data_IF_226264031091
#
_entry.id   IF_226264031091
#
_cell.length_a   1.000
_cell.length_b   1.000
_cell.length_c   1.000
_cell.angle_alpha   90.00
_cell.angle_beta   90.00
_cell.angle_gamma   90.00
#
_symmetry.space_group_name_H-M   'P 1'
#
loop_
_entity.id
_entity.type
_entity.pdbx_description
1 polymer ?
#
# COMPACT_ATOMS: atom_id res chain seq x y z
N UNK A 1 -21.45 -41.62 69.88
CA UNK A 1 -21.57 -40.53 69.41
C UNK A 1 -20.00 -39.44 69.09
N UNK A 2 -19.53 -39.84 69.39
CA UNK A 2 -17.80 -39.56 69.42
C UNK A 2 -17.04 -40.00 67.67
N UNK A 3 -17.35 -41.22 67.76
CA UNK A 3 -16.73 -41.76 66.03
C UNK A 3 -17.58 -41.26 64.54
N UNK A 4 -19.53 -40.66 65.29
CA UNK A 4 -19.23 -40.74 63.91
C UNK A 4 -19.71 -38.67 63.69
N UNK A 5 -19.11 -38.30 64.29
CA UNK A 5 -18.75 -36.25 64.33
C UNK A 5 -17.36 -36.53 63.51
N UNK A 6 -16.83 -37.67 63.59
CA UNK A 6 -15.34 -37.58 63.37
C UNK A 6 -15.43 -38.20 61.80
N UNK A 7 -16.00 -38.85 61.75
CA UNK A 7 -16.56 -39.46 60.00
C UNK A 7 -17.25 -38.28 59.12
N UNK A 8 -18.16 -37.66 60.11
CA UNK A 8 -18.76 -36.25 59.28
C UNK A 8 -17.93 -35.05 59.34
N UNK A 9 -17.01 -35.02 60.02
CA UNK A 9 -15.51 -33.84 60.08
C UNK A 9 -14.86 -34.12 58.62
N UNK A 10 -14.62 -35.42 58.49
CA UNK A 10 -13.58 -35.84 57.16
C UNK A 10 -14.21 -35.30 56.41
N UNK A 11 -15.37 -35.67 56.04
CA UNK A 11 -16.05 -35.43 54.80
C UNK A 11 -16.46 -33.95 54.44
N UNK A 12 -16.23 -33.11 55.19
CA UNK A 12 -16.62 -31.90 55.34
C UNK A 12 -15.67 -30.81 55.12
N UNK A 13 -14.16 -31.60 55.10
CA UNK A 13 -12.68 -31.23 55.07
C UNK A 13 -12.00 -31.56 53.51
N UNK A 14 -13.04 -32.50 52.73
CA UNK A 14 -12.44 -32.77 51.62
C UNK A 14 -12.45 -31.31 50.59
N UNK A 15 -11.50 -30.52 49.83
CA UNK A 15 -11.97 -29.27 49.21
C UNK A 15 -12.79 -30.41 47.58
N UNK A 16 -13.99 -29.89 48.16
CA UNK A 16 -14.61 -29.91 46.90
C UNK A 16 -14.06 -28.55 46.09
N UNK A 17 -13.09 -29.88 44.98
CA UNK A 17 -12.32 -28.67 43.99
C UNK A 17 -13.92 -28.67 43.27
N UNK A 18 -14.45 -27.41 43.34
CA UNK A 18 -15.02 -26.50 42.43
C UNK A 18 -14.29 -26.73 41.36
N UNK A 19 -14.63 -27.94 40.41
CA UNK A 19 -14.38 -27.83 39.00
C UNK A 19 -15.01 -26.40 38.36
N UNK A 20 -14.34 -25.40 38.61
CA UNK A 20 -15.00 -24.45 38.16
C UNK A 20 -15.56 -24.67 36.63
N UNK A 21 -16.47 -24.61 36.26
CA UNK A 21 -17.28 -24.72 35.08
C UNK A 21 -16.19 -23.79 34.20
N UNK A 22 -15.52 -24.70 32.99
CA UNK A 22 -14.83 -23.79 32.39
C UNK A 22 -15.66 -22.47 31.43
N UNK A 23 -15.81 -21.24 31.31
CA UNK A 23 -16.51 -20.66 31.12
C UNK A 23 -16.88 -20.98 29.66
N UNK A 24 -18.31 -21.00 28.80
CA UNK A 24 -18.78 -21.88 27.40
C UNK A 24 -18.71 -20.30 26.52
N UNK A 25 -17.29 -20.30 26.31
CA UNK A 25 -16.75 -19.68 25.10
C UNK A 25 -17.34 -20.45 23.33
N UNK A 26 -17.77 -20.00 22.45
CA UNK A 26 -17.95 -20.05 21.24
C UNK A 26 -17.39 -19.82 20.21
N UNK A 27 -16.81 -20.35 18.95
CA UNK A 27 -16.20 -19.31 17.94
C UNK A 27 -17.08 -18.52 17.73
N UNK A 28 -17.08 -17.17 16.88
CA UNK A 28 -17.63 -16.15 16.37
C UNK A 28 -18.50 -16.88 15.15
N UNK A 29 -20.18 -16.52 14.88
CA UNK A 29 -20.53 -16.93 14.25
C UNK A 29 -20.39 -15.69 12.77
N UNK A 30 -19.80 -16.16 11.77
CA UNK A 30 -19.94 -15.11 10.66
C UNK A 30 -20.84 -14.38 9.87
N UNK A 31 -22.28 -15.24 10.19
CA UNK A 31 -23.50 -14.74 9.34
C UNK A 31 -24.38 -13.97 10.28
N UNK A 32 -23.98 -14.33 11.60
CA UNK A 32 -24.65 -13.14 12.69
C UNK A 32 -23.99 -11.47 12.63
N UNK A 33 -22.91 -11.19 11.79
CA UNK A 33 -22.40 -10.20 11.98
C UNK A 33 -22.89 -9.32 10.67
N UNK A 34 -23.79 -10.20 9.94
CA UNK A 34 -24.42 -9.23 8.40
C UNK A 34 -26.05 -8.75 9.81
N UNK A 35 -26.00 -7.46 9.98
CA UNK A 35 -27.34 -6.83 9.95
C UNK A 35 -27.83 -6.34 11.40
N UNK A 36 -28.67 -5.98 11.81
CA UNK A 36 -28.69 -4.69 13.21
C UNK A 36 -28.05 -5.51 14.38
N UNK A 37 -28.35 -7.02 14.31
CA UNK A 37 -27.72 -7.82 15.60
C UNK A 37 -26.26 -7.50 15.72
N UNK A 38 -25.30 -7.55 14.73
CA UNK A 38 -23.91 -7.65 14.64
C UNK A 38 -23.12 -6.99 15.72
N UNK A 39 -23.47 -5.62 16.34
CA UNK A 39 -23.21 -4.91 17.44
C UNK A 39 -23.35 -5.56 18.59
N UNK A 40 -24.53 -6.26 18.88
CA UNK A 40 -25.13 -7.23 20.21
C UNK A 40 -23.79 -8.08 20.03
N UNK A 41 -23.41 -8.85 19.17
CA UNK A 41 -23.19 -10.21 19.00
C UNK A 41 -21.48 -9.83 19.55
N UNK A 42 -20.72 -9.12 19.01
CA UNK A 42 -19.63 -8.35 19.12
C UNK A 42 -19.23 -8.07 20.34
N UNK A 43 -20.45 -7.53 21.53
CA UNK A 43 -20.57 -7.07 22.72
C UNK A 43 -20.37 -7.96 23.43
N UNK A 44 -21.23 -9.17 22.91
CA UNK A 44 -21.51 -10.55 23.77
C UNK A 44 -20.27 -11.59 23.41
N UNK A 45 -19.49 -11.01 22.55
CA UNK A 45 -18.31 -11.95 22.28
C UNK A 45 -16.78 -11.25 22.85
N UNK A 46 -16.74 -10.29 23.38
CA UNK A 46 -16.26 -8.87 23.84
C UNK A 46 -16.02 -9.64 25.61
N UNK A 47 -17.36 -9.63 25.80
CA UNK A 47 -17.53 -9.71 27.56
C UNK A 47 -17.09 -11.26 27.40
N UNK A 48 -17.63 -12.57 26.74
CA UNK A 48 -16.73 -13.83 26.90
C UNK A 48 -15.43 -14.01 26.79
N UNK A 49 -14.77 -13.08 25.74
CA UNK A 49 -13.23 -13.49 25.69
C UNK A 49 -12.49 -13.13 26.93
N UNK A 50 -13.02 -11.93 27.52
CA UNK A 50 -12.35 -10.80 28.78
C UNK A 50 -12.68 -12.34 30.27
N UNK A 51 -13.98 -12.92 29.66
CA UNK A 51 -14.40 -13.86 30.76
C UNK A 51 -13.40 -14.94 31.20
N UNK A 52 -12.87 -15.87 29.78
CA UNK A 52 -11.94 -16.62 29.50
C UNK A 52 -10.54 -16.07 29.64
N UNK A 53 -10.16 -14.90 29.74
CA UNK A 53 -8.89 -14.20 29.70
C UNK A 53 -8.95 -14.59 31.55
N UNK A 54 -9.95 -13.98 32.10
CA UNK A 54 -9.75 -14.01 34.13
C UNK A 54 -9.43 -15.45 34.55
N UNK A 55 -10.41 -16.39 33.83
CA UNK A 55 -10.42 -17.49 33.69
C UNK A 55 -9.00 -18.07 34.00
N UNK A 56 -8.39 -17.52 32.94
CA UNK A 56 -6.89 -18.14 32.26
C UNK A 56 -6.14 -18.03 33.31
N UNK A 57 -6.21 -16.52 33.63
CA UNK A 57 -5.34 -15.40 34.55
C UNK A 57 -5.17 -16.61 35.99
N UNK A 58 -6.75 -17.08 35.97
CA UNK A 58 -6.70 -17.20 37.86
C UNK A 58 -6.06 -18.78 37.66
N UNK A 59 -6.04 -19.46 36.43
CA UNK A 59 -5.31 -20.94 35.92
C UNK A 59 -3.76 -20.95 36.28
N UNK A 60 -3.14 -19.58 36.05
CA UNK A 60 -2.07 -19.52 36.23
C UNK A 60 -1.47 -19.40 37.21
N UNK A 61 -2.63 -19.33 38.15
CA UNK A 61 -1.92 -18.96 39.82
C UNK A 61 -1.46 -20.23 39.88
N UNK A 62 -1.82 -21.40 39.03
CA UNK A 62 -2.21 -23.00 39.88
C UNK A 62 -0.84 -23.41 39.24
N UNK A 63 0.01 -24.58 39.91
CA UNK A 63 1.51 -24.99 39.54
C UNK A 63 0.78 -25.83 38.39
N UNK A 64 0.97 -25.60 36.76
CA UNK A 64 0.70 -26.91 35.94
C UNK A 64 2.08 -26.73 34.90
N UNK A 65 2.13 -27.87 34.44
CA UNK A 65 3.51 -28.25 33.28
C UNK A 65 3.24 -27.36 32.29
N UNK A 66 2.21 -27.10 32.38
CA UNK A 66 1.66 -26.30 30.46
C UNK A 66 1.67 -24.52 30.81
N UNK A 67 2.62 -23.65 31.53
CA UNK A 67 1.93 -22.95 32.26
C UNK A 67 2.67 -21.99 30.67
N UNK A 68 3.60 -22.35 29.81
CA UNK A 68 3.77 -20.97 28.79
C UNK A 68 2.55 -21.26 27.64
N UNK A 69 2.07 -22.26 27.39
CA UNK A 69 0.79 -22.70 26.48
C UNK A 69 -0.43 -21.60 26.79
N UNK A 70 -0.58 -21.47 28.44
CA UNK A 70 -1.72 -20.94 28.85
C UNK A 70 -1.65 -19.14 28.96
N UNK A 71 -0.20 -18.97 29.01
CA UNK A 71 0.43 -17.81 29.10
C UNK A 71 -0.18 -17.06 27.80
N UNK A 72 0.38 -17.80 26.63
CA UNK A 72 0.27 -17.55 25.17
C UNK A 72 -1.41 -17.21 25.28
N UNK A 73 -2.24 -18.08 25.40
CA UNK A 73 -3.75 -18.44 25.52
C UNK A 73 -4.66 -17.13 26.04
N UNK A 74 -3.73 -16.74 27.07
CA UNK A 74 -3.74 -15.33 27.80
C UNK A 74 -4.12 -14.21 27.01
N UNK A 75 -2.37 -14.27 26.98
CA UNK A 75 -2.24 -12.96 25.83
C UNK A 75 -2.78 -12.92 24.56
N UNK A 76 -3.07 -13.54 24.13
CA UNK A 76 -4.13 -14.13 22.78
C UNK A 76 -5.59 -13.55 22.98
N UNK A 77 -6.17 -13.78 24.08
CA UNK A 77 -7.52 -13.49 24.33
C UNK A 77 -7.68 -11.88 24.85
N UNK A 78 -6.78 -11.54 25.62
CA UNK A 78 -6.66 -10.15 25.85
C UNK A 78 -6.59 -9.05 24.29
N UNK A 79 -5.47 -9.63 23.48
CA UNK A 79 -5.56 -9.25 22.20
C UNK A 79 -6.79 -9.16 21.03
N UNK A 80 -7.24 -10.84 21.53
CA UNK A 80 -8.69 -10.40 20.80
C UNK A 80 -9.32 -9.27 20.79
N UNK A 81 -9.76 -9.18 21.97
CA UNK A 81 -10.08 -8.28 22.75
C UNK A 81 -10.47 -6.90 22.39
N UNK A 82 -9.48 -6.58 22.06
CA UNK A 82 -9.08 -5.28 21.09
C UNK A 82 -9.21 -5.23 19.68
N UNK A 83 -9.09 -6.48 19.44
CA UNK A 83 -9.68 -7.01 17.45
C UNK A 83 -10.94 -6.64 17.36
N UNK A 84 -11.67 -6.75 18.72
CA UNK A 84 -13.28 -7.03 18.65
C UNK A 84 -14.08 -5.77 18.82
N UNK A 85 -13.25 -4.96 19.55
CA UNK A 85 -13.42 -3.41 19.78
C UNK A 85 -12.98 -2.69 18.92
N UNK A 86 -11.96 -2.85 17.79
CA UNK A 86 -11.89 -2.38 16.71
C UNK A 86 -12.55 -2.44 15.49
N UNK A 87 -13.26 -3.61 15.70
CA UNK A 87 -14.09 -4.25 14.53
C UNK A 87 -15.72 -3.63 14.83
N UNK A 88 -16.11 -3.32 15.89
CA UNK A 88 -17.17 -2.95 16.88
C UNK A 88 -16.96 -1.44 16.28
N UNK A 89 -15.87 -0.13 16.39
CA UNK A 89 -15.80 0.92 15.78
C UNK A 89 -16.15 1.13 14.00
N UNK A 90 -15.17 -0.37 13.39
CA UNK A 90 -15.28 -0.35 11.69
C UNK A 90 -16.49 -0.14 11.53
N UNK A 91 -17.62 -1.47 12.38
CA UNK A 91 -19.06 -1.60 12.13
C UNK A 91 -19.49 -0.13 11.76
N UNK A 92 -19.96 0.03 12.97
CA UNK A 92 -20.46 1.31 13.49
C UNK A 92 -19.91 2.68 12.44
N UNK A 93 -18.81 2.37 11.89
CA UNK A 93 -18.91 4.23 11.63
C UNK A 93 -19.51 4.21 10.14
N UNK A 94 -19.69 5.56 9.67
CA UNK A 94 -20.47 6.14 8.55
C UNK A 94 -19.76 5.38 7.33
N UNK A 95 -20.39 4.86 6.35
CA UNK A 95 -19.88 4.75 5.33
C UNK A 95 -19.01 6.08 3.84
N UNK A 96 -18.01 5.68 4.09
CA UNK A 96 -17.52 6.27 3.49
C UNK A 96 -17.83 6.75 2.00
N UNK A 97 -18.30 8.19 1.44
CA UNK A 97 -18.85 8.88 0.43
C UNK A 97 -18.07 9.47 -0.23
N UNK A 98 -17.45 8.87 -1.49
CA UNK A 98 -16.50 9.82 -2.28
C UNK A 98 -17.01 11.24 -2.47
N UNK A 99 -15.63 11.88 -1.98
CA UNK A 99 -16.11 13.67 -1.83
C UNK A 99 -16.35 14.42 -3.26
N UNK A 100 -16.25 13.43 -4.51
CA UNK A 100 -16.27 13.74 -5.82
C UNK A 100 -17.40 14.88 -6.25
N UNK A 101 -17.24 16.11 -6.75
CA UNK A 101 -18.51 16.79 -7.19
C UNK A 101 -18.42 17.14 -8.03
N UNK A 102 -19.44 16.46 -9.44
CA UNK A 102 -19.53 17.05 -10.69
C UNK A 102 -19.67 18.49 -10.71
N UNK A 103 -19.00 19.17 -11.68
CA UNK A 103 -19.73 20.82 -11.84
C UNK A 103 -20.69 20.77 -12.75
N UNK A 104 -21.40 21.62 -12.11
CA UNK A 104 -22.84 22.52 -13.04
C UNK A 104 -22.50 22.71 -14.17
N UNK A 105 -23.27 22.69 -15.19
CA UNK A 105 -23.20 22.96 -16.47
C UNK A 105 -23.87 24.28 -16.31
N UNK A 106 -23.19 25.33 -17.12
CA UNK A 106 -24.22 26.47 -17.33
C UNK A 106 -25.09 26.59 -18.29
N UNK A 107 -26.13 27.55 -19.45
CA UNK A 107 -26.21 26.93 -20.54
C UNK A 107 -25.15 27.01 -21.77
N UNK A 108 -25.70 26.52 -22.44
CA UNK A 108 -24.69 26.05 -23.78
C UNK A 108 -24.86 27.54 -24.51
N UNK A 109 -23.61 27.88 -25.29
CA UNK A 109 -22.23 27.10 -25.65
C UNK A 109 -21.42 26.86 -24.45
N UNK A 110 -20.43 26.09 -24.36
CA UNK A 110 -19.80 26.13 -22.98
C UNK A 110 -18.24 26.75 -23.63
N UNK A 111 -16.97 26.88 -22.50
CA UNK A 111 -15.48 27.06 -22.77
C UNK A 111 -14.85 26.25 -22.53
N UNK A 112 -13.80 26.39 -23.22
CA UNK A 112 -12.80 25.37 -23.44
C UNK A 112 -12.16 24.87 -22.16
N UNK A 113 -12.51 25.81 -20.98
CA UNK A 113 -12.04 25.75 -19.54
C UNK A 113 -12.84 24.31 -18.67
N UNK A 114 -14.12 24.91 -19.15
CA UNK A 114 -15.52 23.93 -18.58
C UNK A 114 -14.85 22.02 -19.08
N UNK A 115 -14.58 22.16 -20.43
CA UNK A 115 -14.30 21.31 -21.00
C UNK A 115 -13.51 20.46 -20.06
N UNK A 116 -11.93 21.02 -19.75
CA UNK A 116 -10.67 20.60 -19.30
C UNK A 116 -11.41 20.08 -18.03
N UNK A 117 -12.10 21.08 -17.01
CA UNK A 117 -12.26 20.75 -15.80
C UNK A 117 -12.99 19.21 -15.53
N UNK A 118 -14.03 18.90 -16.59
CA UNK A 118 -14.21 18.05 -17.05
C UNK A 118 -13.92 16.80 -17.36
N UNK A 119 -12.57 16.94 -17.91
CA UNK A 119 -11.86 15.96 -17.82
C UNK A 119 -11.04 15.33 -17.19
N UNK A 120 -10.51 16.51 -15.99
CA UNK A 120 -9.69 16.20 -14.93
C UNK A 120 -10.10 15.65 -13.85
N UNK A 121 -11.83 16.26 -13.79
CA UNK A 121 -12.70 15.62 -12.81
C UNK A 121 -12.84 13.57 -13.24
N UNK A 122 -13.31 13.52 -14.41
CA UNK A 122 -13.56 12.24 -14.63
C UNK A 122 -12.21 11.08 -14.60
N UNK A 123 -10.73 12.18 -14.98
CA UNK A 123 -9.81 11.23 -14.68
C UNK A 123 -9.63 11.33 -13.18
N UNK A 124 -10.02 11.86 -12.58
CA UNK A 124 -10.03 11.74 -10.81
C UNK A 124 -10.50 10.71 -10.22
N UNK A 125 -11.78 10.22 -10.86
CA UNK A 125 -12.65 9.15 -10.79
C UNK A 125 -12.35 8.24 -10.92
N UNK A 126 -11.86 8.00 -12.46
CA UNK A 126 -10.96 6.54 -12.95
C UNK A 126 -10.15 6.19 -11.80
N UNK A 127 -8.99 7.31 -11.83
CA UNK A 127 -8.15 6.83 -10.74
C UNK A 127 -8.22 6.33 -8.94
N UNK A 128 -9.58 7.59 -9.19
CA UNK A 128 -10.07 6.58 -7.78
C UNK A 128 -10.58 5.12 -7.79
N UNK A 129 -11.42 4.87 -8.49
CA UNK A 129 -12.41 3.78 -8.79
C UNK A 129 -11.05 2.44 -9.42
N UNK A 130 -10.39 2.46 -9.78
CA UNK A 130 -8.78 1.69 -10.42
C UNK A 130 -8.10 1.45 -8.83
N UNK A 131 -8.20 2.09 -7.86
CA UNK A 131 -7.44 2.40 -6.82
C UNK A 131 -8.14 1.30 -5.73
N UNK A 132 -9.60 2.19 -5.49
CA UNK A 132 -10.80 0.94 -4.86
C UNK A 132 -10.84 -0.38 -5.60
N UNK A 133 -10.80 -0.62 -6.63
CA UNK A 133 -10.79 -1.73 -7.11
C UNK A 133 -9.38 -2.87 -6.96
N UNK A 134 -8.80 -2.21 -6.78
CA UNK A 134 -7.35 -2.85 -6.58
C UNK A 134 -7.39 -3.44 -5.08
N UNK A 135 -7.70 -2.41 -4.23
CA UNK A 135 -7.42 -2.56 -2.75
C UNK A 135 -8.92 -3.60 -2.58
N UNK A 136 -9.94 -3.65 -3.01
CA UNK A 136 -10.93 -4.59 -2.57
C UNK A 136 -10.57 -6.00 -2.82
N UNK A 137 -9.83 -6.21 -4.44
CA UNK A 137 -9.29 -7.49 -4.79
C UNK A 137 -8.32 -8.37 -3.53
N UNK A 138 -7.25 -7.20 -3.21
CA UNK A 138 -6.52 -7.54 -2.20
C UNK A 138 -7.25 -8.12 -0.48
N UNK A 139 -8.28 -7.58 -0.34
CA UNK A 139 -9.04 -7.52 1.05
C UNK A 139 -9.99 -9.14 0.70
N UNK A 140 -10.22 -9.36 -0.98
CA UNK A 140 -10.42 -10.58 -1.19
C UNK A 140 -9.82 -11.94 -1.20
N UNK A 141 -8.43 -11.47 -1.63
CA UNK A 141 -7.60 -12.58 -1.05
C UNK A 141 -7.11 -13.17 -0.20
N UNK A 142 -7.04 -11.82 0.81
CA UNK A 142 -6.80 -11.42 2.38
C UNK A 142 -8.14 -12.92 2.94
N UNK A 143 -8.92 -12.21 2.94
CA UNK A 143 -10.51 -13.00 3.16
C UNK A 143 -10.14 -14.26 3.17
N UNK A 144 -10.26 -14.76 1.57
CA UNK A 144 -9.54 -16.71 1.35
C UNK A 144 -8.84 -17.25 2.14
N UNK A 145 -7.63 -16.18 2.03
CA UNK A 145 -6.20 -16.83 3.11
C UNK A 145 -7.05 -17.48 4.56
N UNK A 146 -7.56 -16.26 5.09
CA UNK A 146 -8.09 -16.38 6.26
C UNK A 146 -9.64 -17.31 6.65
N UNK A 147 -10.21 -17.77 5.35
CA UNK A 147 -11.30 -18.29 5.35
C UNK A 147 -10.50 -20.37 5.87
N UNK A 148 -9.23 -20.37 4.74
CA UNK A 148 -8.63 -21.72 4.67
C UNK A 148 -8.15 -21.57 6.16
N UNK A 149 -7.27 -20.64 6.94
CA UNK A 149 -7.00 -20.74 8.13
C UNK A 149 -8.29 -20.90 9.13
N UNK A 150 -9.39 -20.60 9.30
CA UNK A 150 -10.53 -20.65 9.98
C UNK A 150 -10.47 -22.32 9.78
N UNK A 151 -10.99 -22.70 8.69
CA UNK A 151 -11.02 -24.15 8.58
C UNK A 151 -10.22 -24.71 9.23
N UNK A 152 -9.65 -25.09 8.79
CA UNK A 152 -8.11 -25.57 9.93
C UNK A 152 -8.02 -25.54 10.99
N UNK A 153 -8.11 -24.20 11.77
CA UNK A 153 -8.56 -24.31 13.19
C UNK A 153 -9.85 -24.93 13.71
N UNK A 154 -10.64 -24.30 13.44
CA UNK A 154 -12.38 -25.18 13.90
C UNK A 154 -11.75 -26.73 13.75
N UNK A 155 -11.48 -27.23 12.63
CA UNK A 155 -11.14 -28.59 13.03
C UNK A 155 -10.06 -29.34 13.89
N UNK A 156 -9.16 -28.25 14.32
CA UNK A 156 -7.91 -28.25 15.37
C UNK A 156 -8.96 -28.45 16.87
N UNK A 157 -9.98 -27.40 17.21
CA UNK A 157 -10.33 -26.86 17.98
C UNK A 157 -11.43 -27.76 18.56
N UNK A 158 -12.21 -28.43 17.22
CA UNK A 158 -13.27 -29.66 17.53
C UNK A 158 -12.71 -31.19 18.03
N UNK A 159 -11.41 -31.11 17.82
CA UNK A 159 -10.63 -32.57 17.98
C UNK A 159 -10.49 -32.58 18.92
N UNK A 160 -9.97 -30.82 20.10
CA UNK A 160 -9.46 -30.83 21.24
C UNK A 160 -10.66 -30.74 22.32
N UNK A 161 -11.90 -29.97 21.22
CA UNK A 161 -12.92 -30.00 22.63
C UNK A 161 -13.56 -31.48 23.21
N UNK A 162 -13.56 -32.46 22.45
CA UNK A 162 -13.81 -33.57 22.77
C UNK A 162 -12.94 -34.22 23.47
N UNK A 163 -11.98 -33.64 24.21
CA UNK A 163 -11.24 -34.62 25.19
C UNK A 163 -11.80 -33.98 26.45
N UNK A 164 -11.77 -34.40 27.83
CA UNK A 164 -12.09 -34.43 28.95
C UNK A 164 -11.32 -34.27 29.79
N UNK A 165 -10.62 -33.38 30.64
CA UNK A 165 -10.95 -32.32 30.77
C UNK A 165 -9.94 -31.50 29.37
N UNK A 166 -10.41 -30.11 28.85
CA UNK A 166 -10.21 -29.54 27.84
C UNK A 166 -7.95 -29.71 28.24
N UNK A 167 -7.72 -29.79 27.33
CA UNK A 167 -6.06 -29.58 26.80
C UNK A 167 -5.92 -28.41 27.18
N UNK A 168 -4.77 -27.86 27.64
CA UNK A 168 -4.49 -26.07 27.72
C UNK A 168 -4.01 -25.50 26.20
N UNK A 169 -3.91 -26.58 25.11
CA UNK A 169 -4.03 -26.23 23.98
C UNK A 169 -5.16 -25.80 23.27
N UNK A 170 -6.10 -26.44 23.85
CA UNK A 170 -7.78 -25.96 23.53
C UNK A 170 -7.88 -24.56 23.80
N UNK A 171 -7.18 -23.95 24.81
CA UNK A 171 -7.56 -22.99 24.77
C UNK A 171 -6.82 -21.79 23.64
N UNK A 172 -6.09 -22.33 23.52
CA UNK A 172 -4.80 -21.19 23.01
C UNK A 172 -5.32 -20.95 21.10
N UNK A 173 -5.68 -22.94 20.79
CA UNK A 173 -6.14 -23.12 18.79
C UNK A 173 -7.81 -22.28 19.34
N UNK A 174 -8.48 -21.79 20.34
CA UNK A 174 -9.84 -21.36 20.53
C UNK A 174 -9.63 -19.68 20.40
N UNK A 175 -8.02 -19.24 20.99
CA UNK A 175 -7.98 -17.79 20.97
C UNK A 175 -7.73 -17.44 19.67
N UNK A 176 -6.79 -18.07 19.07
CA UNK A 176 -6.68 -17.85 17.51
C UNK A 176 -7.66 -18.17 16.56
N UNK A 177 -8.56 -19.12 16.67
CA UNK A 177 -9.55 -19.49 15.99
C UNK A 177 -10.40 -17.52 15.68
N UNK A 178 -10.97 -17.29 17.27
CA UNK A 178 -11.63 -16.35 17.72
C UNK A 178 -10.95 -14.72 16.86
N UNK A 179 -9.45 -15.16 17.20
CA UNK A 179 -8.46 -13.71 16.48
C UNK A 179 -8.75 -13.86 14.63
N UNK A 180 -8.25 -14.85 13.89
CA UNK A 180 -8.77 -15.40 12.81
C UNK A 180 -10.35 -14.84 12.24
N UNK A 181 -11.52 -15.43 13.31
CA UNK A 181 -12.56 -15.03 13.06
C UNK A 181 -12.83 -13.76 12.64
N UNK A 182 -12.47 -12.67 13.76
CA UNK A 182 -12.18 -11.04 13.79
C UNK A 182 -11.70 -10.89 12.68
N UNK A 183 -10.73 -10.87 12.66
CA UNK A 183 -10.16 -10.40 11.42
C UNK A 183 -10.52 -10.85 10.07
N UNK A 184 -11.37 -11.79 9.94
CA UNK A 184 -11.78 -12.30 8.26
C UNK A 184 -13.52 -10.94 8.24
N UNK A 185 -13.71 -11.26 9.70
CA UNK A 185 -15.13 -9.77 9.95
C UNK A 185 -14.60 -8.96 9.49
N UNK A 186 -13.78 -7.96 9.49
CA UNK A 186 -13.11 -7.10 9.65
C UNK A 186 -12.72 -6.54 8.37
N UNK A 187 -12.34 -7.44 7.43
CA UNK A 187 -11.47 -7.64 6.30
C UNK A 187 -13.29 -7.65 5.26
N UNK A 188 -14.01 -8.24 5.39
CA UNK A 188 -15.52 -8.64 5.33
C UNK A 188 -16.12 -6.94 4.90
N UNK A 189 -16.33 -6.21 6.52
CA UNK A 189 -16.71 -5.00 6.73
C UNK A 189 -16.13 -3.81 5.91
N UNK A 190 -14.40 -4.19 5.59
CA UNK A 190 -13.95 -3.20 4.73
C UNK A 190 -14.30 -3.51 3.24
N UNK A 191 -14.60 -4.61 3.30
CA UNK A 191 -14.74 -5.15 1.14
C UNK A 191 -16.04 -5.20 1.19
N UNK A 192 -17.01 -4.85 1.66
CA UNK A 192 -18.08 -3.97 1.78
C UNK A 192 -18.74 -2.43 1.11
N UNK A 193 -17.74 -2.29 2.23
CA UNK A 193 -17.21 -0.61 2.06
C UNK A 193 -16.63 -0.31 1.09
N UNK A 194 -16.15 -0.79 0.82
CA UNK A 194 -15.28 -0.49 -0.55
C UNK A 194 -15.66 -1.01 -1.94
N UNK A 195 -16.51 -2.11 -2.11
CA UNK A 195 -17.82 -2.50 -2.81
C UNK A 195 -18.78 -1.50 -3.14
N UNK A 196 -19.39 -0.81 -2.31
CA UNK A 196 -20.17 0.48 -2.31
C UNK A 196 -19.50 1.96 -2.28
N UNK A 197 -17.97 2.28 -2.09
CA UNK A 197 -17.20 2.38 -3.31
C UNK A 197 -17.46 2.91 -4.69
N UNK A 198 -16.80 1.92 -4.90
CA UNK A 198 -16.78 1.21 -6.65
C UNK A 198 -17.87 1.48 -6.98
N UNK A 199 -19.11 1.04 -6.57
CA UNK A 199 -20.67 0.56 -7.23
C UNK A 199 -20.51 2.47 -7.07
N UNK A 200 -20.37 3.30 -6.50
CA UNK A 200 -20.91 5.32 -6.26
C UNK A 200 -20.10 5.63 -7.22
N UNK A 201 -18.66 5.29 -7.48
CA UNK A 201 -17.65 5.78 -8.40
C UNK A 201 -18.02 5.31 -9.60
N UNK A 202 -18.48 4.24 -9.88
CA UNK A 202 -18.55 3.89 -11.36
C UNK A 202 -20.17 4.71 -11.84
N UNK A 203 -20.64 4.82 -10.88
CA UNK A 203 -22.12 6.01 -11.24
C UNK A 203 -21.51 6.88 -11.83
N UNK A 204 -20.93 7.74 -10.63
CA UNK A 204 -20.24 9.09 -10.85
C UNK A 204 -19.19 9.51 -12.50
N UNK A 205 -18.64 7.93 -12.64
CA UNK A 205 -18.21 8.04 -14.39
C UNK A 205 -18.55 8.06 -15.04
N UNK A 206 -19.88 7.16 -15.16
CA UNK A 206 -21.17 7.28 -15.95
C UNK A 206 -21.70 8.66 -16.70
N UNK A 207 -22.09 9.18 -15.68
CA UNK A 207 -22.63 10.95 -14.92
C UNK A 207 -21.31 11.80 -15.81
N UNK A 208 -20.24 11.73 -15.72
CA UNK A 208 -19.14 12.59 -15.97
C UNK A 208 -18.85 11.96 -17.75
N UNK A 209 -19.29 10.83 -18.25
CA UNK A 209 -19.21 10.86 -19.51
C UNK A 209 -20.27 11.44 -20.27
N UNK A 210 -21.61 11.62 -19.64
CA UNK A 210 -22.56 12.18 -20.11
C UNK A 210 -22.40 13.49 -20.36
N UNK A 211 -21.70 14.16 -19.17
CA UNK A 211 -21.48 15.59 -19.09
C UNK A 211 -20.45 15.85 -20.11
N UNK A 212 -19.62 15.24 -20.66
CA UNK A 212 -18.12 15.31 -21.25
C UNK A 212 -19.07 15.33 -22.53
N UNK A 213 -20.10 14.47 -23.13
CA UNK A 213 -20.25 14.27 -24.20
C UNK A 213 -21.02 15.48 -24.47
N UNK A 214 -22.13 15.84 -23.80
CA UNK A 214 -22.90 17.15 -23.97
C UNK A 214 -21.67 18.60 -24.01
N UNK A 215 -20.95 18.26 -22.84
CA UNK A 215 -20.04 20.22 -23.41
C UNK A 215 -19.20 19.79 -25.00
N UNK A 216 -18.63 18.06 -25.43
CA UNK A 216 -18.14 18.65 -26.24
C UNK A 216 -18.89 18.63 -27.43
N UNK A 217 -20.27 17.97 -27.57
CA UNK A 217 -20.89 18.65 -28.66
C UNK A 217 -21.63 20.44 -28.79
N UNK A 218 -21.46 20.98 -27.81
CA UNK A 218 -21.43 22.54 -27.40
C UNK A 218 -20.71 23.03 -27.10
N UNK A 219 -19.22 22.47 -27.53
CA UNK A 219 -17.69 23.66 -27.20
C UNK A 219 -17.56 25.12 -28.01
N UNK A 220 -17.49 26.24 -27.60
CA UNK A 220 -17.13 27.29 -27.89
C UNK A 220 -15.62 27.35 -27.87
N UNK A 221 -14.52 27.22 -28.96
CA UNK A 221 -13.75 27.28 -29.35
C UNK A 221 -13.16 28.52 -29.85
N UNK A 222 -12.62 29.67 -29.47
CA UNK A 222 -12.00 30.89 -30.11
C UNK A 222 -10.95 30.89 -30.48
N UNK A 223 -10.37 32.30 -31.36
CA UNK A 223 -9.52 32.44 -31.65
C UNK A 223 -8.15 33.18 -30.33
N UNK A 224 -8.79 33.06 -29.50
CA UNK A 224 -8.48 33.04 -27.91
C UNK A 224 -7.66 32.20 -27.32
N UNK A 225 -8.40 30.95 -27.26
CA UNK A 225 -7.88 29.74 -26.82
C UNK A 225 -6.94 29.73 -27.65
N UNK A 226 -6.86 29.40 -29.16
CA UNK A 226 -6.00 29.04 -30.46
C UNK A 226 -4.39 29.76 -29.39
N UNK A 227 -4.55 31.21 -29.49
CA UNK A 227 -3.72 31.55 -29.14
C UNK A 227 -2.74 31.71 -27.86
N UNK A 228 -3.68 31.43 -26.86
CA UNK A 228 -3.15 30.81 -25.20
C UNK A 228 -2.92 29.33 -25.58
N UNK A 229 -3.33 28.35 -26.27
CA UNK A 229 -2.56 27.08 -26.58
C UNK A 229 -1.24 27.48 -27.14
N UNK A 230 -1.30 28.15 -28.16
CA UNK A 230 0.06 28.52 -29.14
C UNK A 230 1.54 28.59 -27.87
N UNK A 231 0.61 29.65 -27.15
CA UNK A 231 1.96 30.57 -25.98
C UNK A 231 2.13 29.57 -25.04
N UNK A 232 1.42 28.67 -24.44
CA UNK A 232 1.33 27.34 -23.82
C UNK A 232 2.70 26.04 -24.27
N UNK A 233 2.67 25.99 -25.57
CA UNK A 233 3.79 25.02 -25.94
C UNK A 233 4.79 26.04 -26.27
N UNK A 234 4.56 26.90 -26.56
CA UNK A 234 6.36 28.12 -26.72
C UNK A 234 6.72 28.39 -25.52
N UNK A 235 6.34 27.81 -24.22
CA UNK A 235 6.40 28.04 -23.02
C UNK A 235 7.19 26.81 -22.42
N UNK A 236 6.41 26.04 -22.49
CA UNK A 236 6.67 24.53 -22.32
C UNK A 236 8.15 23.49 -23.42
N UNK A 237 8.22 24.42 -24.51
CA UNK A 237 9.06 24.36 -25.25
C UNK A 237 10.89 25.15 -24.72
N UNK A 238 10.38 26.21 -24.27
CA UNK A 238 11.76 26.75 -23.61
C UNK A 238 11.75 26.20 -22.29
N UNK A 239 10.61 25.43 -21.63
CA UNK A 239 11.69 24.91 -20.32
C UNK A 239 12.19 24.09 -20.57
N UNK A 240 11.69 22.81 -21.43
CA UNK A 240 12.52 21.66 -21.75
C UNK A 240 13.48 21.75 -22.39
N UNK A 241 14.07 22.70 -23.19
CA UNK A 241 15.44 22.94 -23.38
C UNK A 241 16.37 23.37 -21.94
N UNK A 242 15.78 24.19 -21.39
CA UNK A 242 16.43 24.40 -20.06
C UNK A 242 16.35 23.28 -19.26
N UNK A 243 15.87 22.27 -18.98
CA UNK A 243 15.68 21.19 -18.20
C UNK A 243 16.53 20.16 -19.01
N UNK A 244 16.47 20.07 -20.20
CA UNK A 244 17.53 19.35 -20.99
C UNK A 244 18.95 19.33 -20.96
N UNK A 245 19.17 20.75 -20.60
CA UNK A 245 20.39 21.50 -20.18
C UNK A 245 21.03 21.18 -18.87
N UNK A 246 20.24 20.91 -17.99
CA UNK A 246 20.39 20.98 -16.76
C UNK A 246 20.51 19.31 -16.45
N UNK A 247 19.70 18.57 -16.78
CA UNK A 247 19.87 17.03 -16.70
C UNK A 247 21.21 16.49 -17.77
N UNK A 248 21.90 17.34 -18.86
CA UNK A 248 22.52 16.67 -19.55
C UNK A 248 24.15 17.07 -18.03
N UNK A 249 23.90 18.35 -17.62
CA UNK A 249 24.82 18.47 -16.62
C UNK A 249 24.87 17.90 -15.47
N UNK A 250 24.08 17.53 -14.88
CA UNK A 250 23.41 16.70 -13.57
C UNK A 250 24.32 15.16 -14.07
N UNK A 251 24.13 14.59 -15.48
CA UNK A 251 24.45 12.98 -15.86
C UNK A 251 26.09 13.28 -15.86
N UNK A 252 26.77 14.40 -16.57
CA UNK A 252 28.09 13.70 -16.41
C UNK A 252 28.25 14.39 -15.13
N UNK A 253 27.65 14.84 -14.12
CA UNK A 253 28.38 15.18 -12.94
C UNK A 253 28.57 13.59 -12.17
N UNK A 254 26.93 13.06 -12.55
CA UNK A 254 26.87 11.51 -11.80
C UNK A 254 27.53 10.72 -12.42
N UNK A 255 28.30 10.68 -13.73
CA UNK A 255 28.97 9.66 -14.80
C UNK A 255 30.00 9.99 -14.05
N UNK A 256 31.06 11.07 -13.27
CA UNK A 256 32.16 11.85 -13.07
C UNK A 256 32.62 10.73 -11.53
N UNK A 257 31.02 10.85 -10.46
CA UNK A 257 31.13 10.60 -9.56
C UNK A 257 30.74 8.70 -9.26
N UNK A 258 30.45 8.31 -10.00
CA UNK A 258 30.63 7.13 -10.37
C UNK A 258 31.83 6.00 -10.44
N UNK A 259 32.59 6.70 -12.07
CA UNK A 259 34.03 6.53 -11.82
C UNK A 259 34.45 6.58 -10.90
N UNK A 260 34.77 7.62 -9.88
CA UNK A 260 35.44 8.07 -8.70
C UNK A 260 35.34 6.94 -7.39
N UNK A 261 33.98 6.66 -7.59
CA UNK A 261 33.49 5.36 -6.50
C UNK A 261 33.74 4.27 -6.91
N UNK A 262 34.03 3.46 -8.10
CA UNK A 262 34.29 2.33 -8.85
C UNK A 262 35.48 2.22 -8.80
N UNK A 263 36.60 3.37 -8.93
CA UNK A 263 38.02 3.22 -8.41
C UNK A 263 38.21 3.52 -7.35
N UNK A 264 37.23 3.59 -6.07
CA UNK A 264 37.75 3.31 -4.20
C UNK A 264 37.21 1.97 -4.24
N UNK A 265 35.99 1.38 -4.83
CA UNK A 265 35.87 0.08 -4.82
C UNK A 265 36.57 -1.02 -5.47
N UNK A 266 37.25 -0.69 -6.26
CA UNK A 266 38.35 -1.56 -6.38
C UNK A 266 39.33 -1.48 -5.86
N UNK A 267 40.42 -0.49 -5.21
CA UNK A 267 40.68 -0.79 -4.20
C UNK A 267 40.51 -1.14 -3.02
N UNK A 268 39.26 -1.06 -2.65
CA UNK A 268 38.97 -1.90 -1.53
C UNK A 268 38.97 -3.16 -1.93
N UNK A 269 38.35 -3.79 -2.35
CA UNK A 269 38.38 -5.12 -3.41
C UNK A 269 39.75 -5.82 -3.14
N UNK A 270 40.96 -5.27 -4.09
CA UNK A 270 42.02 -5.37 -3.79
C UNK A 270 42.96 -5.63 -3.12
N UNK A 271 42.30 -4.68 -1.44
CA UNK A 271 42.87 -4.46 -0.15
C UNK A 271 42.41 -6.02 0.12
N UNK A 272 41.01 -6.24 0.04
CA UNK A 272 40.45 -7.53 1.06
C UNK A 272 40.88 -8.98 0.46
N UNK A 273 41.58 -8.58 -0.97
CA UNK A 273 42.26 -9.87 -1.57
C UNK A 273 44.02 -10.39 -0.42
N UNK A 274 44.38 -9.34 -0.13
CA UNK A 274 45.14 -9.43 0.66
C UNK A 274 45.64 -10.40 2.14
N UNK A 275 46.65 -11.12 1.63
CA UNK A 275 47.03 -12.22 2.77
C UNK A 275 47.10 -11.38 4.18
N UNK A 276 46.95 -11.94 5.26
CA UNK A 276 47.45 -11.83 6.91
C UNK A 276 46.08 -10.78 7.39
N UNK A 277 45.06 -10.76 6.98
CA UNK A 277 44.06 -9.71 7.31
C UNK A 277 43.91 -10.33 8.40
N UNK A 278 43.45 -9.31 9.82
CA UNK A 278 42.55 -9.65 10.88
C UNK A 278 41.07 -9.92 10.34
N UNK A 279 40.37 -10.70 11.30
CA UNK A 279 39.04 -10.68 11.12
C UNK A 279 37.97 -9.34 11.05
N UNK A 280 38.83 -8.84 12.13
CA UNK A 280 37.98 -7.17 12.33
C UNK A 280 38.23 -6.23 11.24
N UNK A 281 39.74 -6.49 10.36
CA UNK A 281 39.85 -5.62 9.47
C UNK A 281 39.16 -5.87 8.33
N UNK A 282 39.30 -7.48 8.28
CA UNK A 282 38.22 -7.92 6.50
C UNK A 282 36.57 -7.42 6.49
N UNK A 283 36.15 -7.38 7.66
CA UNK A 283 34.59 -7.22 8.11
C UNK A 283 34.88 -5.55 7.88
N UNK A 284 35.40 -4.78 8.17
CA UNK A 284 34.99 -2.89 8.47
C UNK A 284 35.55 -2.87 6.45
N UNK A 285 36.84 -3.44 6.08
CA UNK A 285 36.53 -3.74 4.59
C UNK A 285 35.75 -4.36 3.71
N UNK A 286 35.01 -5.01 4.50
CA UNK A 286 33.31 -5.75 3.39
C UNK A 286 32.48 -4.17 3.38
N UNK A 287 32.28 -3.73 4.44
CA UNK A 287 31.04 -2.88 5.02
C UNK A 287 31.87 -1.47 3.97
N UNK A 288 32.95 -1.47 4.04
CA UNK A 288 33.50 -0.22 3.02
C UNK A 288 32.92 -0.51 1.55
N UNK A 289 33.64 -1.62 1.05
CA UNK A 289 33.16 -1.75 0.15
C UNK A 289 31.64 -2.17 -0.46
N UNK A 290 30.68 -2.32 0.47
CA UNK A 290 28.74 -2.65 0.10
C UNK A 290 28.33 -1.29 0.52
N UNK A 291 29.39 -0.17 1.05
CA UNK A 291 28.70 1.26 0.87
C UNK A 291 28.97 1.77 -0.09
N UNK A 292 30.39 1.51 -0.71
CA UNK A 292 30.80 2.26 -1.90
C UNK A 292 29.65 1.67 -3.33
N UNK A 293 29.41 0.26 -3.05
CA UNK A 293 28.24 -0.20 -3.92
C UNK A 293 27.09 0.82 -3.71
N UNK A 294 26.91 0.50 -2.26
CA UNK A 294 25.44 1.25 -2.36
C UNK A 294 25.25 3.06 -2.79
N UNK A 295 26.34 3.45 -2.95
CA UNK A 295 26.53 4.65 -3.36
C UNK A 295 26.92 4.99 -4.50
N UNK A 296 27.57 3.83 -5.57
CA UNK A 296 27.35 3.26 -6.83
C UNK A 296 25.63 3.17 -7.09
N UNK A 297 25.07 2.64 -6.66
CA UNK A 297 23.76 1.86 -6.92
C UNK A 297 22.64 3.36 -6.34
N UNK A 298 23.03 4.35 -5.55
CA UNK A 298 22.45 5.48 -5.29
C UNK A 298 23.03 6.62 -6.30
N UNK A 299 23.75 6.62 -6.47
CA UNK A 299 24.12 7.52 -8.34
C UNK A 299 23.53 7.06 -9.66
N UNK A 300 23.13 5.93 -9.50
CA UNK A 300 22.22 5.63 -10.51
C UNK A 300 21.19 5.86 -10.63
N UNK A 301 20.56 5.95 -9.90
CA UNK A 301 19.42 6.02 -9.08
C UNK A 301 18.98 7.62 -9.15
N UNK A 302 19.35 8.37 -8.94
CA UNK A 302 19.81 9.56 -9.39
C UNK A 302 19.75 10.02 -10.74
N UNK A 303 20.49 9.03 -11.24
CA UNK A 303 20.66 9.30 -12.91
C UNK A 303 19.22 9.07 -13.52
N UNK A 304 18.27 8.26 -12.75
CA UNK A 304 17.06 7.84 -13.18
C UNK A 304 16.07 9.17 -12.95
N UNK A 305 16.58 9.75 -11.80
CA UNK A 305 15.59 10.71 -11.66
C UNK A 305 16.11 11.88 -12.17
N UNK A 306 17.16 12.53 -12.64
CA UNK A 306 17.04 13.36 -13.59
C UNK A 306 16.42 12.69 -14.85
N UNK A 307 16.51 11.89 -15.52
CA UNK A 307 15.90 11.37 -16.71
C UNK A 307 14.33 11.52 -16.58
N UNK A 308 14.18 10.93 -15.41
CA UNK A 308 12.32 11.05 -15.42
C UNK A 308 11.69 12.38 -14.82
N UNK A 309 12.37 13.29 -14.67
CA UNK A 309 12.50 14.97 -15.04
C UNK A 309 12.29 15.46 -16.05
N UNK A 310 13.04 15.40 -17.32
CA UNK A 310 12.99 15.34 -18.59
C UNK A 310 11.59 14.38 -19.23
N UNK A 311 11.56 13.49 -19.04
CA UNK A 311 10.15 13.07 -19.06
C UNK A 311 8.91 13.69 -18.77
N UNK A 312 9.04 14.23 -17.38
CA UNK A 312 7.81 15.06 -16.78
C UNK A 312 7.78 16.06 -18.28
N UNK A 313 8.69 17.00 -18.62
CA UNK A 313 8.54 17.87 -19.29
C UNK A 313 7.85 17.34 -21.28
N UNK A 314 8.10 16.01 -21.30
CA UNK A 314 8.23 15.79 -22.48
C UNK A 314 6.83 15.50 -22.51
N UNK A 315 5.65 15.06 -21.60
CA UNK A 315 4.49 14.59 -21.49
C UNK A 315 3.43 16.38 -21.33
N UNK A 316 4.47 17.10 -20.51
CA UNK A 316 3.49 18.18 -20.84
C UNK A 316 3.57 18.81 -22.51
N UNK A 317 4.87 18.76 -23.08
CA UNK A 317 4.57 19.18 -24.11
C UNK A 317 4.11 18.19 -25.23
N UNK A 318 4.22 16.92 -24.90
CA UNK A 318 2.92 15.84 -25.68
C UNK A 318 1.45 16.76 -25.67
N UNK A 319 1.16 16.90 -24.03
CA UNK A 319 -0.28 17.64 -23.64
C UNK A 319 -0.38 18.65 -24.34
N UNK A 320 0.39 19.84 -24.61
CA UNK A 320 0.09 20.93 -24.90
C UNK A 320 0.31 21.37 -26.66
N UNK A 321 0.99 20.12 -27.26
CA UNK A 321 1.15 19.73 -28.78
C UNK A 321 -0.84 18.91 -29.32
N UNK A 322 -0.79 18.26 -28.30
CA UNK A 322 -2.40 17.77 -28.68
C UNK A 322 -3.16 18.62 -28.65
N UNK A 323 -3.53 19.90 -27.50
CA UNK A 323 -4.50 20.51 -27.28
C UNK A 323 -4.57 21.98 -28.79
N UNK A 324 -3.27 21.96 -29.06
CA UNK A 324 -3.33 22.87 -30.25
C UNK A 324 -3.73 22.25 -31.44
N UNK A 325 -3.33 20.98 -31.67
CA UNK A 325 -3.89 20.22 -32.89
C UNK A 325 -5.61 20.24 -33.04
N UNK A 326 -5.21 19.66 -31.62
CA UNK A 326 -6.84 19.56 -31.64
C UNK A 326 -7.80 20.83 -32.17
N UNK A 327 -7.41 21.52 -31.26
CA UNK A 327 -7.96 22.43 -31.11
C UNK A 327 -8.20 23.48 -32.66
N UNK A 328 -7.35 23.48 -33.32
CA UNK A 328 -6.95 23.92 -34.63
C UNK A 328 -8.29 23.03 -35.72
N UNK A 329 -8.00 21.58 -35.51
CA UNK A 329 -9.07 20.69 -36.04
C UNK A 329 -9.92 20.76 -35.25
N UNK A 330 -10.87 21.36 -34.48
CA UNK A 330 -12.38 21.24 -34.01
C UNK A 330 -12.65 22.38 -34.54
N UNK A 331 -11.98 23.16 -34.64
CA UNK A 331 -12.47 24.94 -35.34
C UNK A 331 -12.57 25.04 -36.64
N UNK A 332 -11.98 23.70 -37.21
CA UNK A 332 -12.30 23.62 -38.97
C UNK A 332 -11.42 24.50 -39.56
N UNK A 333 -10.17 24.48 -38.97
CA UNK A 333 -8.90 25.41 -39.37
C UNK A 333 -7.85 24.36 -39.90
N UNK A 334 -8.26 22.94 -40.01
CA UNK A 334 -7.70 21.79 -40.23
C UNK A 334 -7.73 21.58 -41.74
N UNK A 335 -6.61 21.56 -42.69
CA UNK A 335 -7.37 21.11 -44.19
C UNK A 335 -7.69 19.41 -43.94
N UNK A 336 -8.82 18.38 -44.80
CA UNK A 336 -9.27 17.80 -44.89
C UNK A 336 -7.70 16.27 -44.43
N UNK A 337 -6.31 16.46 -45.37
CA UNK A 337 -5.28 16.24 -45.22
C UNK A 337 -4.87 15.98 -43.81
N UNK A 338 -4.70 17.35 -43.22
CA UNK A 338 -3.93 17.70 -41.76
C UNK A 338 -4.69 17.19 -40.92
N UNK A 339 -6.25 16.80 -40.82
CA UNK A 339 -6.99 15.95 -40.08
C UNK A 339 -6.93 14.40 -40.35
N UNK A 340 -6.39 13.91 -41.28
CA UNK A 340 -5.70 12.49 -41.25
C UNK A 340 -4.40 12.08 -40.56
N UNK A 341 -3.75 12.90 -41.04
CA UNK A 341 -2.33 13.10 -40.10
C UNK A 341 -2.84 13.51 -38.85
N UNK A 342 -3.52 14.43 -38.47
CA UNK A 342 -3.56 14.18 -37.06
C UNK A 342 -4.10 12.93 -36.50
N UNK A 343 -4.74 12.65 -36.91
CA UNK A 343 -5.67 11.09 -36.32
C UNK A 343 -4.07 9.82 -35.97
N UNK A 344 -3.56 10.05 -37.42
CA UNK A 344 -2.38 8.43 -37.70
C UNK A 344 -1.36 9.32 -36.42
N UNK A 345 -0.95 10.64 -36.55
CA UNK A 345 0.17 10.79 -35.50
C UNK A 345 -0.71 11.01 -34.28
N UNK A 346 -1.68 10.82 -33.84
CA UNK A 346 -2.20 10.74 -32.02
C UNK A 346 -1.96 9.38 -32.11
N UNK A 347 -2.58 8.20 -33.17
CA UNK A 347 -3.00 7.17 -32.82
C UNK A 347 -1.94 6.42 -32.62
N UNK A 348 -0.69 6.80 -33.19
CA UNK A 348 0.99 6.41 -32.76
C UNK A 348 1.39 6.87 -31.39
N UNK A 349 0.74 7.72 -30.96
CA UNK A 349 1.05 8.35 -29.85
C UNK A 349 0.89 8.14 -28.57
N UNK A 350 -0.84 7.42 -29.14
CA UNK A 350 -1.36 6.85 -27.57
C UNK A 350 -0.46 5.76 -28.20
N UNK A 351 -0.66 4.82 -28.78
CA UNK A 351 0.35 3.45 -28.71
C UNK A 351 1.39 3.52 -27.59
N UNK A 352 2.34 4.68 -27.64
CA UNK A 352 3.88 5.03 -27.51
C UNK A 352 3.90 5.26 -26.15
N UNK A 353 2.80 6.20 -25.62
CA UNK A 353 2.29 6.71 -24.54
C UNK A 353 1.62 5.51 -23.40
N UNK A 354 0.85 4.31 -24.12
CA UNK A 354 0.57 3.33 -23.48
C UNK A 354 1.51 2.16 -23.16
N UNK A 355 2.34 2.29 -24.26
CA UNK A 355 4.23 1.68 -23.91
C UNK A 355 4.90 1.80 -22.73
N UNK A 356 4.89 3.42 -22.50
CA UNK A 356 5.44 3.97 -21.96
C UNK A 356 5.13 4.06 -20.19
N UNK A 357 3.51 3.84 -20.30
CA UNK A 357 3.00 3.52 -18.95
C UNK A 357 2.90 2.02 -18.22
N UNK A 358 3.03 1.44 -19.26
CA UNK A 358 3.24 -0.25 -18.67
C UNK A 358 4.92 -0.08 -18.36
N UNK A 359 5.95 0.59 -19.04
CA UNK A 359 6.90 0.89 -18.45
C UNK A 359 7.29 1.05 -16.84
N UNK A 360 6.73 2.46 -17.04
CA UNK A 360 6.42 3.39 -15.95
C UNK A 360 5.71 2.72 -14.56
N UNK A 361 5.44 1.92 -14.98
CA UNK A 361 4.55 0.93 -13.66
C UNK A 361 5.36 -0.19 -13.42
N UNK A 362 6.18 -0.65 -14.27
CA UNK A 362 6.68 -1.58 -14.06
C UNK A 362 8.25 -1.21 -13.02
N UNK A 363 8.52 -0.17 -13.51
CA UNK A 363 9.51 0.08 -12.89
C UNK A 363 9.45 0.67 -11.86
N UNK A 364 7.84 1.43 -11.52
CA UNK A 364 7.96 1.91 -10.12
C UNK A 364 7.43 0.81 -8.93
N UNK A 365 7.16 -0.14 -9.21
CA UNK A 365 6.88 -1.61 -8.35
C UNK A 365 8.24 -1.90 -8.23
N UNK A 366 9.31 -2.26 -9.13
CA UNK A 366 10.48 -2.67 -9.00
C UNK A 366 10.75 -1.53 -7.77
N UNK A 367 11.15 -0.24 -7.88
CA UNK A 367 11.52 0.73 -6.98
C UNK A 367 10.77 0.03 -5.53
N UNK A 368 9.23 -0.09 -5.53
CA UNK A 368 9.14 -0.27 -3.88
C UNK A 368 9.89 -1.25 -3.26
N UNK A 369 9.84 -2.83 -4.43
CA UNK A 369 10.68 -3.80 -3.55
C UNK A 369 12.18 -3.52 -3.14
N UNK A 370 12.78 -2.58 -4.08
CA UNK A 370 14.11 -2.19 -3.65
C UNK A 370 14.01 -1.19 -2.89
N UNK A 371 13.36 -0.79 -2.35
CA UNK A 371 13.19 -0.22 -0.71
C UNK A 371 13.12 -0.51 -0.14
N UNK A 372 12.15 -1.60 0.09
CA UNK A 372 12.20 -2.52 1.22
C UNK A 372 13.17 -3.31 1.69
N UNK A 373 14.07 -3.53 0.51
CA UNK A 373 15.13 -4.78 0.64
C UNK A 373 16.13 -3.46 1.38
N UNK A 374 16.79 -2.30 0.91
CA UNK A 374 17.48 -1.40 1.69
C UNK A 374 16.69 -1.09 2.81
N UNK A 375 15.21 -0.87 3.70
CA UNK A 375 15.22 -0.58 4.53
C UNK A 375 15.32 -1.78 5.44
N UNK A 376 15.13 -3.26 5.13
CA UNK A 376 15.56 -3.92 5.95
C UNK A 376 16.76 -4.39 6.49
N UNK A 377 17.94 -3.65 5.68
CA UNK A 377 19.03 -4.29 5.54
C UNK A 377 19.76 -3.41 6.64
N UNK A 378 18.47 -1.51 6.55
CA UNK A 378 19.16 -0.65 7.56
C UNK A 378 18.50 -1.18 9.10
N UNK A 379 17.43 -1.62 9.19
CA UNK A 379 16.97 -2.65 10.50
C UNK A 379 17.97 -3.34 11.01
N UNK A 380 18.69 -3.85 9.92
CA UNK A 380 19.40 -5.20 10.47
C UNK A 380 20.78 -4.87 11.00
N UNK A 381 21.14 -3.44 10.31
CA UNK A 381 22.51 -2.92 10.89
C UNK A 381 22.46 -2.22 12.09
N UNK A 382 20.93 -1.31 11.81
CA UNK A 382 20.99 -0.69 13.49
C UNK A 382 20.46 -2.07 14.39
N UNK A 383 20.07 -3.41 14.25
CA UNK A 383 19.68 -4.27 15.75
C UNK A 383 21.46 -5.20 15.65
N UNK A 384 22.44 -4.78 15.41
CA UNK A 384 23.69 -5.44 15.14
C UNK A 384 24.45 -4.91 16.00
N UNK A 385 25.30 -6.18 17.14
CA UNK A 385 25.91 -5.47 18.27
C UNK A 385 27.20 -5.31 17.68
N UNK A 386 28.01 -4.13 17.46
CA UNK A 386 28.89 -3.42 17.43
C UNK A 386 30.05 -3.46 17.93
N UNK A 387 31.47 -3.37 17.92
CA UNK A 387 32.60 -3.05 18.31
C UNK A 387 33.45 -1.73 18.62
N UNK A 388 33.89 -1.22 18.89
CA UNK A 388 33.97 0.13 19.05
C UNK A 388 34.60 0.47 17.29
N UNK A 389 35.63 -0.38 16.93
CA UNK A 389 36.03 -0.24 16.07
C UNK A 389 35.08 -0.47 14.41
N UNK A 390 34.00 -1.01 14.33
CA UNK A 390 33.07 -1.47 13.62
C UNK A 390 32.42 -0.10 13.75
N UNK A 391 31.76 0.46 14.65
CA UNK A 391 30.69 1.66 15.08
C UNK A 391 30.86 2.59 13.69
N UNK A 392 31.81 2.90 13.31
CA UNK A 392 32.11 4.25 12.65
C UNK A 392 32.11 3.76 10.93
N UNK A 393 32.35 2.57 10.41
CA UNK A 393 32.14 1.59 8.96
C UNK A 393 30.85 1.49 8.84
N UNK A 394 29.85 0.83 10.44
CA UNK A 394 28.86 0.90 10.25
C UNK A 394 27.75 1.78 10.24
N UNK A 395 28.00 3.04 10.56
CA UNK A 395 27.18 4.32 10.78
C UNK A 395 27.24 4.58 9.19
N UNK A 396 28.57 4.87 8.89
CA UNK A 396 29.11 5.52 7.19
C UNK A 396 27.84 4.66 6.38
N UNK A 397 27.93 3.65 6.75
CA UNK A 397 27.63 2.31 5.78
C UNK A 397 25.45 2.83 5.80
N UNK A 398 25.45 3.00 7.17
CA UNK A 398 24.05 3.31 7.39
C UNK A 398 23.84 4.41 6.62
N UNK A 399 24.13 5.54 6.99
CA UNK A 399 24.15 7.22 6.17
C UNK A 399 23.83 6.73 4.60
N UNK A 400 24.91 6.13 4.26
CA UNK A 400 24.72 5.44 2.64
C UNK A 400 23.73 4.63 2.22
N UNK A 401 22.79 3.82 2.81
CA UNK A 401 21.71 3.33 2.78
C UNK A 401 20.51 4.21 3.08
N UNK A 402 20.55 5.21 4.12
CA UNK A 402 20.10 5.95 4.57
C UNK A 402 19.16 7.21 3.21
N UNK A 403 20.33 7.59 2.70
CA UNK A 403 20.57 8.37 1.41
C UNK A 403 19.70 7.68 0.52
N UNK A 404 20.04 6.31 0.13
CA UNK A 404 19.30 6.02 -0.88
C UNK A 404 18.27 5.36 -0.68
N UNK A 405 17.44 5.16 0.59
CA UNK A 405 16.07 5.30 0.47
C UNK A 405 15.52 6.34 0.35
N UNK A 406 15.83 7.73 0.68
CA UNK A 406 15.07 8.84 0.49
C UNK A 406 15.70 9.21 -1.30
N UNK A 407 16.50 8.69 -1.89
CA UNK A 407 16.53 9.28 -3.67
C UNK A 407 15.54 7.41 -3.90
N UNK A 408 15.66 6.25 -3.58
CA UNK A 408 14.35 5.97 -3.83
C UNK A 408 12.72 6.20 -4.00
N UNK A 409 12.49 6.60 -2.49
CA UNK A 409 11.23 7.58 -2.00
C UNK A 409 10.87 8.24 -3.03
N UNK A 410 11.65 9.66 -3.36
CA UNK A 410 11.45 10.75 -4.19
C UNK A 410 11.82 9.90 -5.74
N UNK A 411 12.38 9.13 -6.64
CA UNK A 411 11.63 8.07 -7.48
C UNK A 411 10.33 7.96 -8.34
N UNK A 412 10.46 7.09 -6.81
CA UNK A 412 8.69 6.45 -7.06
C UNK A 412 7.84 7.32 -6.90
N UNK A 413 7.78 8.43 -6.32
CA UNK A 413 7.42 9.76 -6.37
C UNK A 413 7.00 10.02 -7.55
N UNK A 414 8.28 10.66 -8.65
CA UNK A 414 7.87 11.01 -9.87
C UNK A 414 7.57 9.89 -10.59
N UNK A 415 7.87 8.33 -10.49
CA UNK A 415 6.95 8.01 -10.98
C UNK A 415 6.05 7.75 -11.06
N UNK A 416 5.19 7.69 -10.12
CA UNK A 416 3.88 7.69 -9.95
C UNK A 416 3.24 9.10 -10.46
N UNK A 417 3.70 10.18 -10.32
CA UNK A 417 3.60 11.70 -10.87
C UNK A 417 3.64 11.65 -12.50
N UNK A 418 4.36 10.85 -13.17
CA UNK A 418 4.69 11.15 -14.58
C UNK A 418 3.76 10.01 -15.35
N UNK A 419 3.25 8.79 -14.33
CA UNK A 419 2.37 7.31 -14.80
C UNK A 419 0.70 8.66 -14.57
N UNK A 420 0.65 9.38 -13.50
CA UNK A 420 -0.65 9.73 -13.40
C UNK A 420 -0.90 10.58 -15.01
N UNK A 421 -0.25 11.33 -14.51
CA UNK A 421 0.13 12.27 -16.13
C UNK A 421 0.03 11.67 -17.41
N UNK A 422 0.89 10.62 -17.68
CA UNK A 422 0.32 9.90 -18.73
C UNK A 422 -0.76 9.28 -18.91
N UNK A 423 -1.56 8.87 -17.68
CA UNK A 423 -2.36 8.03 -17.75
C UNK A 423 -4.11 9.15 -18.24
N UNK A 424 -3.59 10.14 -18.07
CA UNK A 424 -4.39 11.63 -18.01
C UNK A 424 -4.18 11.58 -19.12
N UNK A 425 -3.78 11.76 -19.76
CA UNK A 425 -3.37 12.44 -21.41
C UNK A 425 -3.54 11.29 -22.31
N UNK A 426 -3.75 10.19 -21.96
CA UNK A 426 -3.94 9.26 -22.70
C UNK A 426 -5.72 8.91 -22.63
N UNK A 427 -6.21 9.48 -21.58
CA UNK A 427 -7.61 9.68 -21.56
C UNK A 427 -8.18 10.70 -22.27
N UNK A 428 -7.56 11.76 -22.05
CA UNK A 428 -7.48 13.25 -23.19
C UNK A 428 -7.46 12.62 -24.72
N UNK A 429 -6.46 12.18 -24.87
CA UNK A 429 -6.42 11.71 -26.59
C UNK A 429 -7.53 10.56 -27.39
N UNK A 430 -7.56 9.92 -25.78
CA UNK A 430 -9.25 8.55 -26.46
C UNK A 430 -10.58 9.01 -26.79
N UNK A 431 -10.57 10.04 -25.81
CA UNK A 431 -12.00 10.76 -25.83
C UNK A 431 -12.52 11.99 -26.72
N UNK A 432 -10.99 12.97 -26.72
CA UNK A 432 -11.38 13.50 -28.17
C UNK A 432 -10.97 13.04 -29.90
#
# INVERSE_FOLDING_TARGET
>A
MVRLVLILSILLFWPTQAVAQTPSITPLDLETLKGETALQTIDIKIRECQEMANYLADLLKRPSPNTDTLSQALDLFQGVVYQLINLKGEISGPPEVPSITLPTLPQPPFPASLYQKLLETHSTIVQQLEASQRQAQLLREEMESLESEIKDLTTQWLALKKKSPPPPEYYLVLAQLISSQAQYASKATKFSRMSQRIKNLSGLQAQANQLLEKVFAHLKLGRKDLKEARQKLEKIQKELNKIHTQVRQELTRLNRQAAIIEVKKRRVSQQLQKPGLSEQTRKVLQWEKERLETLLEETQLQRKLANQKEKKNLLDLTEASFQLQWFKCYMGICSKKEKIEYLETWKEKLSKLKEYLESTKAEFNRLQTTSEIVNSKVIALEQSRLSPAEERAAKTLLDAYRKMLRTLNTLSQVYQENYNKGKNLTLEIGYT
#
